data_IF_392691778823
#
_entry.id   IF_392691778823
#
_cell.length_a   1.000
_cell.length_b   1.000
_cell.length_c   1.000
_cell.angle_alpha   90.00
_cell.angle_beta   90.00
_cell.angle_gamma   90.00
#
_symmetry.space_group_name_H-M   'P 1'
#
loop_
_entity.id
_entity.type
_entity.pdbx_description
1 polymer ?
#
# COMPACT_ATOMS: atom_id res chain seq x y z
N UNK A 1 -8.30 -29.32 -32.99
CA UNK A 1 -6.91 -28.14 -32.92
C UNK A 1 -7.28 -27.42 -32.28
N UNK A 2 -8.51 -26.17 -32.52
CA UNK A 2 -9.10 -25.29 -31.86
C UNK A 2 -9.42 -24.96 -30.39
N UNK A 3 -9.37 -26.42 -30.16
CA UNK A 3 -10.74 -26.35 -28.78
C UNK A 3 -9.70 -26.77 -27.32
N UNK A 4 -8.07 -26.90 -28.29
CA UNK A 4 -7.46 -27.07 -27.25
C UNK A 4 -6.88 -26.16 -26.75
N UNK A 5 -6.76 -25.08 -27.58
CA UNK A 5 -6.43 -23.85 -27.43
C UNK A 5 -7.12 -22.80 -27.07
N UNK A 6 -8.45 -22.94 -27.05
CA UNK A 6 -9.31 -22.59 -26.14
C UNK A 6 -9.84 -22.87 -24.69
N UNK A 7 -9.43 -24.23 -24.21
CA UNK A 7 -9.01 -24.48 -23.07
C UNK A 7 -7.98 -23.85 -22.20
N UNK A 8 -6.81 -24.04 -23.12
CA UNK A 8 -5.75 -23.69 -22.49
C UNK A 8 -5.56 -22.01 -22.30
N UNK A 9 -6.03 -21.39 -22.92
CA UNK A 9 -6.68 -19.96 -23.01
C UNK A 9 -7.53 -19.76 -21.76
N UNK A 10 -8.79 -20.43 -21.15
CA UNK A 10 -9.13 -20.13 -20.31
C UNK A 10 -8.80 -20.57 -18.99
N UNK A 11 -8.08 -21.80 -19.13
CA UNK A 11 -7.23 -21.86 -17.73
C UNK A 11 -6.40 -21.16 -17.52
N UNK A 12 -5.38 -20.16 -18.24
CA UNK A 12 -4.72 -19.19 -18.13
C UNK A 12 -5.09 -18.18 -17.65
N UNK A 13 -6.03 -17.61 -17.92
CA UNK A 13 -6.86 -16.29 -17.52
C UNK A 13 -7.27 -16.93 -16.18
N UNK A 14 -7.86 -18.07 -16.03
CA UNK A 14 -8.27 -18.55 -14.80
C UNK A 14 -7.13 -18.16 -13.31
N UNK A 15 -5.68 -18.44 -13.89
CA UNK A 15 -4.70 -18.83 -12.84
C UNK A 15 -3.93 -16.98 -12.78
N UNK A 16 -4.75 -15.80 -13.41
CA UNK A 16 -4.01 -14.73 -12.77
C UNK A 16 -4.09 -13.82 -11.74
N UNK A 17 -3.14 -13.67 -10.69
CA UNK A 17 -3.48 -13.47 -9.89
C UNK A 17 -3.13 -11.45 -9.85
N UNK A 18 -4.52 -10.89 -9.57
CA UNK A 18 -4.59 -9.59 -9.28
C UNK A 18 -3.70 -9.13 -8.40
N UNK A 19 -2.77 -8.15 -8.61
CA UNK A 19 -1.73 -7.84 -7.50
C UNK A 19 -2.71 -6.59 -6.56
N UNK A 20 -2.81 -7.11 -5.48
CA UNK A 20 -3.36 -6.32 -4.39
C UNK A 20 -2.56 -5.28 -3.27
N UNK A 21 -2.92 -4.36 -3.16
CA UNK A 21 -1.87 -3.43 -2.14
C UNK A 21 -2.55 -3.53 -0.80
N UNK A 22 -1.60 -3.63 0.37
CA UNK A 22 -2.09 -3.93 1.70
C UNK A 22 -3.00 -2.06 1.81
N UNK A 23 -3.65 -2.12 3.25
CA UNK A 23 -4.15 -1.01 3.87
C UNK A 23 -3.23 -0.69 4.73
N UNK A 24 -3.09 0.64 4.94
CA UNK A 24 -1.79 1.55 5.94
C UNK A 24 -2.21 2.84 6.27
N UNK A 25 -2.22 3.04 7.29
CA UNK A 25 -2.58 4.47 8.21
C UNK A 25 -1.72 5.67 7.25
N UNK A 26 -2.47 6.62 6.92
CA UNK A 26 -2.07 7.85 6.47
C UNK A 26 -2.29 8.64 6.71
N UNK A 27 -0.91 9.52 7.87
CA UNK A 27 -1.25 10.81 8.25
C UNK A 27 0.21 11.63 8.49
N UNK A 28 0.04 12.81 8.39
CA UNK A 28 1.45 13.21 8.43
C UNK A 28 1.07 14.26 10.34
N UNK A 29 2.23 14.40 11.05
CA UNK A 29 2.18 15.61 12.08
C UNK A 29 3.76 16.47 11.46
N UNK A 30 3.68 17.61 12.08
CA UNK A 30 4.59 18.47 12.19
C UNK A 30 4.50 18.95 14.00
N UNK A 31 5.90 18.99 14.38
CA UNK A 31 5.78 19.22 15.59
C UNK A 31 4.71 19.17 16.73
N UNK A 32 4.40 17.80 16.44
CA UNK A 32 3.46 17.05 17.47
C UNK A 32 2.20 17.31 16.60
N UNK A 33 1.54 18.12 16.21
CA UNK A 33 0.32 18.81 15.98
C UNK A 33 -0.20 17.53 15.66
N UNK A 34 -0.23 16.21 15.14
CA UNK A 34 -1.06 15.18 15.00
C UNK A 34 -0.82 13.94 16.24
N UNK A 35 -1.14 14.17 17.07
CA UNK A 35 -0.63 12.99 18.42
C UNK A 35 -1.18 11.41 18.10
N UNK A 36 -2.08 11.40 17.11
CA UNK A 36 -2.81 10.30 16.61
C UNK A 36 -1.79 9.53 15.61
N UNK A 37 -0.90 10.20 15.15
CA UNK A 37 0.39 9.62 14.10
C UNK A 37 1.54 9.75 14.61
N UNK A 38 1.81 10.11 15.80
CA UNK A 38 2.74 9.93 16.72
C UNK A 38 3.18 8.19 16.84
N UNK A 39 1.74 7.73 17.01
CA UNK A 39 2.02 6.70 17.98
C UNK A 39 2.49 5.31 17.22
N UNK A 40 3.36 4.68 17.98
CA UNK A 40 4.09 3.48 16.48
C UNK A 40 3.60 2.90 16.21
N UNK A 41 2.37 1.89 16.54
CA UNK A 41 1.62 0.78 15.95
C UNK A 41 0.52 0.55 16.85
N UNK A 42 -0.38 1.49 17.77
CA UNK A 42 -1.61 1.46 18.32
C UNK A 42 -2.36 2.66 17.52
N UNK A 43 -3.03 1.77 16.62
CA UNK A 43 -4.55 2.68 16.07
C UNK A 43 -5.26 2.80 17.24
N UNK A 44 -5.55 3.53 18.28
CA UNK A 44 -7.11 3.52 18.59
C UNK A 44 -8.53 3.60 18.06
N UNK A 45 -8.64 2.40 17.17
CA UNK A 45 -9.40 2.56 16.27
C UNK A 45 -10.09 3.95 15.39
N UNK A 46 -8.93 5.14 14.73
CA UNK A 46 -8.93 5.82 13.93
C UNK A 46 -9.47 5.14 12.19
N UNK A 47 -10.55 5.24 12.44
CA UNK A 47 -10.97 4.68 10.79
C UNK A 47 -10.67 5.76 10.23
N UNK A 48 -10.78 7.10 10.70
CA UNK A 48 -10.23 8.03 9.66
C UNK A 48 -9.00 8.13 8.69
N UNK A 49 -8.29 7.49 9.14
CA UNK A 49 -6.72 7.72 8.69
C UNK A 49 -6.26 6.69 8.12
N UNK A 50 -7.64 5.17 7.89
CA UNK A 50 -6.90 4.12 7.59
C UNK A 50 -7.13 4.15 5.64
N UNK A 51 -5.79 3.81 4.54
CA UNK A 51 -6.52 4.22 3.33
C UNK A 51 -6.19 3.01 2.96
N UNK A 52 -7.16 2.08 2.01
CA UNK A 52 -7.73 1.06 1.28
C UNK A 52 -6.63 1.01 0.42
N UNK A 53 -5.51 -0.38 -0.16
CA UNK A 53 -5.37 -0.17 -1.20
C UNK A 53 -4.13 0.57 -1.63
N UNK A 54 -3.25 0.82 -0.24
CA UNK A 54 -2.06 2.21 -0.20
C UNK A 54 -0.92 2.00 -1.65
N UNK A 55 -0.90 3.12 -2.19
CA UNK A 55 0.48 2.78 -2.92
C UNK A 55 1.56 3.44 -2.77
N UNK A 56 3.02 3.39 -3.27
CA UNK A 56 3.78 3.68 -2.16
C UNK A 56 5.25 3.75 -3.83
N UNK A 57 6.42 4.62 -3.24
CA UNK A 57 7.52 4.74 -3.93
C UNK A 57 8.05 3.14 -4.06
N UNK A 58 8.85 2.95 -4.85
CA UNK A 58 9.65 1.92 -4.87
C UNK A 58 11.03 2.20 -5.57
N UNK A 59 12.26 1.68 -4.73
CA UNK A 59 13.94 2.36 -4.93
C UNK A 59 14.20 2.15 -6.39
N UNK A 60 14.64 2.83 -7.10
CA UNK A 60 14.86 2.88 -8.43
C UNK A 60 14.00 2.91 -9.57
N UNK A 61 12.80 3.02 -9.31
CA UNK A 61 11.63 3.48 -9.96
C UNK A 61 10.49 4.64 -9.93
N UNK A 62 10.56 5.62 -10.91
CA UNK A 62 9.32 6.48 -10.79
C UNK A 62 7.94 6.12 -10.64
N UNK A 63 7.44 6.87 -9.91
CA UNK A 63 6.08 6.91 -9.66
C UNK A 63 5.50 5.86 -8.49
N UNK A 64 4.13 5.52 -8.20
CA UNK A 64 3.61 5.13 -7.30
C UNK A 64 3.32 3.51 -7.80
N UNK A 65 3.80 2.68 -6.76
CA UNK A 65 2.98 1.15 -7.01
C UNK A 65 2.15 0.36 -5.43
N UNK A 66 1.61 -0.37 -5.83
CA UNK A 66 1.09 -1.37 -4.84
C UNK A 66 1.83 -1.63 -3.26
N UNK A 67 1.25 -1.03 -2.33
CA UNK A 67 2.03 -1.21 -0.99
C UNK A 67 2.30 -2.54 -0.98
N UNK A 68 3.87 -2.76 -0.50
CA UNK A 68 3.68 -4.18 0.51
C UNK A 68 4.24 -4.37 1.70
N UNK A 69 4.31 -2.91 2.39
CA UNK A 69 4.63 -2.86 3.33
C UNK A 69 4.34 -1.28 4.01
N UNK A 70 3.96 -0.95 5.35
CA UNK A 70 4.00 0.12 5.89
C UNK A 70 5.22 0.54 5.79
N UNK A 71 5.47 2.26 5.96
CA UNK A 71 6.70 3.11 5.75
C UNK A 71 6.08 3.93 6.51
N UNK A 72 6.62 4.11 8.02
CA UNK A 72 6.80 5.80 8.33
C UNK A 72 7.92 6.25 8.72
N UNK A 73 7.89 7.47 8.21
CA UNK A 73 9.11 8.60 8.27
C UNK A 73 8.27 9.51 9.33
N UNK A 74 9.84 9.69 10.47
CA UNK A 74 9.44 10.39 11.53
C UNK A 74 10.86 11.25 11.40
N UNK A 75 11.49 12.67 11.80
CA UNK A 75 12.85 13.32 11.61
C UNK A 75 12.42 14.84 12.06
N UNK A 76 13.52 15.07 12.62
CA UNK A 76 13.70 16.57 12.72
C UNK A 76 14.54 17.09 11.79
N UNK A 77 14.03 18.43 10.67
CA UNK A 77 14.84 19.14 10.26
C UNK A 77 15.99 19.85 10.82
N UNK A 78 17.36 19.13 10.57
CA UNK A 78 18.58 20.23 10.88
C UNK A 78 19.00 20.93 9.97
N UNK A 79 18.90 21.94 10.48
CA UNK A 79 19.46 23.38 9.19
C UNK A 79 20.87 23.34 9.38
#
# INVERSE_FOLDING_TARGET
>A
MTWKIFLTSLLLIGICSIASAIDCFKCVSINGDNPACEDPFHNNSTVGILESNCMGGKKGRDGLFPASSCLKLSGVYDM
#
